data_IF_845894397843
#
_entry.id   IF_845894397843
#
_cell.length_a   1.000
_cell.length_b   1.000
_cell.length_c   1.000
_cell.angle_alpha   90.00
_cell.angle_beta   90.00
_cell.angle_gamma   90.00
#
_symmetry.space_group_name_H-M   'P 1'
#
loop_
_entity.id
_entity.type
_entity.pdbx_description
1 polymer ?
#
# COMPACT_ATOMS: atom_id res chain seq x y z
N UNK A 1 27.12 -34.67 -11.10
CA UNK A 1 27.09 -33.80 -9.91
C UNK A 1 26.13 -32.71 -10.49
N UNK A 2 26.41 -31.96 -11.28
CA UNK A 2 26.33 -30.55 -11.66
C UNK A 2 24.69 -30.97 -12.23
N UNK A 3 24.03 -31.76 -12.78
CA UNK A 3 22.21 -32.13 -13.46
C UNK A 3 21.82 -32.50 -11.79
N UNK A 4 22.49 -33.48 -11.37
CA UNK A 4 21.43 -33.41 -9.98
C UNK A 4 21.16 -32.24 -9.41
N UNK A 5 21.97 -31.59 -8.80
CA UNK A 5 21.75 -30.19 -8.30
C UNK A 5 20.53 -29.35 -8.99
N UNK A 6 20.67 -29.52 -10.27
CA UNK A 6 20.29 -28.11 -10.80
C UNK A 6 18.50 -28.68 -11.25
N UNK A 7 18.44 -30.51 -11.04
CA UNK A 7 16.87 -30.67 -10.96
C UNK A 7 16.38 -30.81 -9.58
N UNK A 8 17.12 -30.58 -8.38
CA UNK A 8 16.88 -29.94 -7.09
C UNK A 8 16.83 -28.29 -6.65
N UNK A 9 17.59 -27.81 -7.48
CA UNK A 9 17.33 -26.25 -7.32
C UNK A 9 16.01 -25.99 -8.19
N UNK A 10 15.44 -26.52 -9.28
CA UNK A 10 14.31 -26.47 -10.28
C UNK A 10 12.86 -26.64 -9.21
N UNK A 11 12.84 -27.53 -8.68
CA UNK A 11 11.96 -28.47 -8.05
C UNK A 11 12.12 -27.55 -6.49
N UNK A 12 12.89 -26.93 -5.90
CA UNK A 12 12.73 -26.26 -5.26
C UNK A 12 12.70 -24.98 -5.32
N UNK A 13 12.72 -23.85 -6.52
CA UNK A 13 12.50 -23.16 -6.82
C UNK A 13 10.67 -22.73 -7.28
N UNK A 14 10.27 -23.65 -7.46
CA UNK A 14 8.64 -23.92 -7.64
C UNK A 14 8.25 -24.43 -6.59
N UNK A 15 8.34 -25.10 -5.88
CA UNK A 15 7.60 -25.48 -4.31
C UNK A 15 8.64 -24.23 -3.11
N UNK A 16 9.11 -23.96 -3.47
CA UNK A 16 9.66 -22.80 -2.16
C UNK A 16 8.56 -22.04 -1.81
N UNK A 17 8.57 -20.58 -3.28
CA UNK A 17 7.59 -19.96 -3.11
C UNK A 17 5.99 -20.24 -2.44
N UNK A 18 5.58 -21.63 -2.46
CA UNK A 18 4.50 -22.05 -2.20
C UNK A 18 4.09 -22.66 -0.84
N UNK A 19 4.96 -23.43 -0.50
CA UNK A 19 5.69 -23.69 0.91
C UNK A 19 6.02 -22.11 2.16
N UNK A 20 6.70 -21.32 1.90
CA UNK A 20 7.00 -19.98 1.93
C UNK A 20 5.33 -19.34 2.35
N UNK A 21 4.81 -19.18 1.09
CA UNK A 21 3.45 -18.47 1.40
C UNK A 21 2.36 -19.07 2.63
N UNK A 22 2.53 -20.82 2.25
CA UNK A 22 1.83 -21.28 3.40
C UNK A 22 2.61 -21.15 4.96
N UNK A 23 3.47 -21.15 5.08
CA UNK A 23 4.45 -20.76 6.26
C UNK A 23 3.52 -19.34 6.85
N UNK A 24 3.81 -18.38 6.44
CA UNK A 24 3.36 -17.02 6.26
C UNK A 24 2.31 -16.78 6.50
N UNK A 25 1.57 -17.60 6.28
CA UNK A 25 -0.23 -17.30 6.15
C UNK A 25 -0.76 -18.20 7.91
N UNK A 26 -0.40 -19.38 8.03
CA UNK A 26 0.13 -19.99 9.16
C UNK A 26 0.45 -19.32 10.34
N UNK A 27 1.91 -18.94 10.13
CA UNK A 27 2.33 -18.07 11.21
C UNK A 27 1.60 -17.25 11.31
N UNK A 28 0.90 -15.78 10.57
CA UNK A 28 0.19 -14.94 10.66
C UNK A 28 -1.10 -15.04 11.42
N UNK A 29 -2.00 -16.32 11.13
CA UNK A 29 -3.11 -16.60 11.63
C UNK A 29 -2.96 -17.18 13.28
N UNK A 30 -1.87 -17.77 13.39
CA UNK A 30 -1.67 -18.68 14.94
C UNK A 30 -1.26 -17.49 15.53
N UNK A 31 -0.10 -16.37 14.94
CA UNK A 31 -0.04 -15.06 15.67
C UNK A 31 -1.29 -14.21 16.10
N UNK A 32 -2.31 -14.01 15.29
CA UNK A 32 -3.20 -13.02 15.55
C UNK A 32 -4.60 -13.85 16.47
N UNK A 33 -4.46 -15.33 16.39
CA UNK A 33 -5.18 -15.65 17.27
C UNK A 33 -4.39 -16.13 18.74
N UNK A 34 -3.02 -15.93 18.78
CA UNK A 34 -2.38 -16.16 20.00
C UNK A 34 -2.48 -15.46 20.67
N UNK A 35 -2.81 -13.71 20.02
CA UNK A 35 -2.95 -12.65 20.64
C UNK A 35 -3.84 -12.13 21.50
N UNK A 36 -4.96 -12.93 20.56
CA UNK A 36 -6.22 -12.69 21.15
C UNK A 36 -7.10 -13.59 21.93
N UNK A 37 -6.16 -14.85 22.03
CA UNK A 37 -6.91 -15.54 22.92
C UNK A 37 -6.61 -15.43 24.41
N UNK A 38 -5.28 -14.90 24.22
CA UNK A 38 -4.23 -14.39 25.18
C UNK A 38 -5.69 -13.24 26.01
N UNK A 39 -5.95 -12.58 25.53
CA UNK A 39 -7.41 -11.09 25.93
C UNK A 39 -8.50 -11.86 25.92
N UNK A 40 -9.51 -12.73 25.32
CA UNK A 40 -10.45 -13.35 24.88
C UNK A 40 -10.59 -14.55 26.33
N UNK A 41 -9.58 -15.20 26.35
CA UNK A 41 -9.51 -16.48 27.77
C UNK A 41 -9.87 -16.09 29.14
N UNK A 42 -9.32 -14.79 29.22
CA UNK A 42 -9.35 -14.65 30.73
C UNK A 42 -11.21 -14.04 30.68
N UNK A 43 -11.33 -13.53 29.65
CA UNK A 43 -12.87 -12.86 29.92
C UNK A 43 -14.22 -14.04 29.36
N UNK A 44 -14.05 -15.01 28.61
CA UNK A 44 -14.78 -15.92 28.13
C UNK A 44 -14.68 -17.21 29.09
N UNK A 45 -13.28 -17.22 29.50
CA UNK A 45 -13.08 -18.28 30.03
C UNK A 45 -12.51 -19.31 29.08
N UNK A 46 -11.61 -20.25 29.81
CA UNK A 46 -10.94 -21.20 29.21
C UNK A 46 -12.09 -22.21 28.07
N UNK A 47 -12.74 -22.67 28.86
CA UNK A 47 -14.24 -23.59 28.28
C UNK A 47 -14.77 -23.69 27.07
N UNK A 48 -15.30 -21.91 26.88
CA UNK A 48 -15.91 -21.36 25.38
C UNK A 48 -14.91 -20.60 24.75
N UNK A 49 -14.13 -21.56 24.63
CA UNK A 49 -12.70 -20.61 23.95
C UNK A 49 -12.66 -22.10 22.85
N UNK A 50 -12.77 -21.57 21.83
CA UNK A 50 -12.66 -22.49 20.26
C UNK A 50 -11.58 -21.89 19.43
N UNK A 51 -10.72 -23.17 19.21
CA UNK A 51 -9.82 -22.18 17.70
C UNK A 51 -10.57 -21.70 16.81
N UNK A 52 -10.24 -20.26 16.26
CA UNK A 52 -10.84 -19.53 15.22
C UNK A 52 -11.41 -18.56 15.86
N UNK A 53 -11.85 -18.66 16.91
CA UNK A 53 -12.60 -17.54 18.03
C UNK A 53 -11.68 -16.23 17.73
N UNK A 54 -10.73 -16.11 18.21
CA UNK A 54 -9.71 -14.84 18.02
C UNK A 54 -9.51 -14.08 16.51
N UNK A 55 -9.49 -14.88 15.61
CA UNK A 55 -9.44 -14.19 14.74
C UNK A 55 -11.33 -13.82 13.93
N UNK A 56 -11.86 -13.99 14.51
CA UNK A 56 -13.11 -13.96 14.45
C UNK A 56 -13.79 -12.67 15.07
N UNK A 57 -12.81 -12.66 16.51
CA UNK A 57 -12.91 -11.35 17.38
C UNK A 57 -12.30 -10.41 17.03
N UNK A 58 -11.76 -10.46 16.05
CA UNK A 58 -10.24 -9.67 15.49
C UNK A 58 -11.02 -8.86 14.44
N UNK A 59 -12.13 -9.73 13.21
CA UNK A 59 -12.66 -8.89 12.25
C UNK A 59 -13.90 -8.28 13.37
N UNK A 60 -14.60 -8.88 14.23
CA UNK A 60 -15.90 -8.01 15.18
C UNK A 60 -14.67 -6.58 15.82
N UNK A 61 -13.86 -6.86 15.84
CA UNK A 61 -13.20 -5.53 16.72
C UNK A 61 -12.73 -4.89 15.36
N UNK A 62 -12.56 -5.01 14.82
CA UNK A 62 -12.28 -4.09 13.63
C UNK A 62 -13.63 -3.20 12.69
N UNK A 63 -14.48 -4.05 13.04
CA UNK A 63 -15.58 -4.21 12.32
C UNK A 63 -16.47 -2.78 13.33
N UNK A 64 -16.26 -2.70 14.56
CA UNK A 64 -16.93 -2.32 15.50
C UNK A 64 -16.00 -0.80 15.82
N UNK A 65 -15.07 -1.14 15.78
CA UNK A 65 -14.15 0.32 15.56
C UNK A 65 -14.24 1.29 14.23
N UNK A 66 -14.46 0.54 12.75
CA UNK A 66 -14.31 1.04 12.03
C UNK A 66 -16.32 2.10 11.62
N UNK A 67 -17.67 1.39 12.48
CA UNK A 67 -18.54 1.88 13.27
C UNK A 67 -18.76 2.79 13.39
N UNK A 68 -17.69 2.70 14.53
CA UNK A 68 -17.38 3.71 16.11
C UNK A 68 -16.73 5.00 15.58
N UNK A 69 -15.89 4.99 14.17
CA UNK A 69 -15.09 5.94 13.73
C UNK A 69 -16.14 6.90 12.52
N UNK A 70 -17.16 6.15 12.35
CA UNK A 70 -17.80 7.61 11.54
C UNK A 70 -18.67 7.62 12.33
N UNK A 71 -19.05 7.60 14.03
CA UNK A 71 -19.67 8.73 14.79
C UNK A 71 -18.59 9.70 14.92
N UNK A 72 -19.36 10.97 14.79
CA UNK A 72 -18.92 12.53 15.21
C UNK A 72 -18.59 12.97 16.59
N UNK A 73 -18.91 11.80 17.62
CA UNK A 73 -18.31 12.30 19.08
C UNK A 73 -17.21 11.29 19.31
N UNK A 74 -17.19 10.52 18.76
CA UNK A 74 -15.81 9.31 19.21
C UNK A 74 -14.75 8.97 18.00
N UNK A 75 -15.02 9.54 16.92
CA UNK A 75 -14.02 9.28 15.97
C UNK A 75 -12.66 10.07 16.47
N UNK A 76 -13.01 11.46 17.17
CA UNK A 76 -11.32 11.82 17.79
C UNK A 76 -10.67 10.60 18.07
N UNK A 77 -11.41 9.53 19.38
CA UNK A 77 -10.91 8.55 20.39
C UNK A 77 -9.85 7.52 19.14
N UNK A 78 -10.29 7.14 18.12
CA UNK A 78 -9.90 6.12 17.48
C UNK A 78 -8.62 6.58 16.83
N UNK A 79 -8.38 8.70 16.43
CA UNK A 79 -7.39 9.32 15.77
C UNK A 79 -5.90 9.31 17.47
N UNK A 80 -6.48 9.01 18.51
CA UNK A 80 -5.07 8.92 19.80
C UNK A 80 -4.21 8.55 19.86
N UNK A 81 -4.48 6.96 19.18
CA UNK A 81 -3.13 5.69 19.15
C UNK A 81 -2.57 6.34 17.93
N UNK A 82 -2.55 6.77 16.89
CA UNK A 82 -1.71 7.54 15.51
C UNK A 82 -1.42 8.41 16.14
N UNK A 83 -2.03 9.81 16.81
CA UNK A 83 -1.17 10.74 17.42
C UNK A 83 -0.06 10.78 18.56
N UNK A 84 -0.38 9.23 19.13
CA UNK A 84 0.48 9.01 20.26
C UNK A 84 2.08 8.62 19.44
N UNK A 85 1.58 7.95 18.86
CA UNK A 85 2.59 7.29 17.68
C UNK A 85 3.62 7.97 17.30
N UNK A 86 2.75 9.01 16.28
CA UNK A 86 3.63 10.06 15.65
C UNK A 86 4.35 10.82 16.50
N UNK A 87 4.46 10.43 17.67
CA UNK A 87 5.72 11.80 18.91
C UNK A 87 6.71 10.54 19.15
N UNK A 88 6.76 9.42 18.97
CA UNK A 88 8.00 8.22 19.02
C UNK A 88 8.91 9.07 17.87
N UNK A 89 10.23 8.98 18.26
CA UNK A 89 11.14 9.36 17.28
C UNK A 89 11.23 7.73 16.45
N UNK A 90 11.09 7.49 15.49
CA UNK A 90 11.57 6.28 14.16
C UNK A 90 10.12 5.78 14.60
N UNK A 91 9.40 5.18 15.50
CA UNK A 91 8.08 5.05 14.95
C UNK A 91 7.39 5.51 14.50
N UNK A 92 7.16 6.84 14.30
CA UNK A 92 6.19 7.91 13.50
C UNK A 92 6.73 7.76 12.34
N UNK A 93 7.84 7.74 11.66
CA UNK A 93 7.95 7.68 10.36
C UNK A 93 7.72 5.96 9.68
N UNK A 94 7.89 4.78 10.54
CA UNK A 94 7.25 3.50 10.03
C UNK A 94 5.83 3.52 9.82
N UNK A 95 5.17 4.21 11.07
CA UNK A 95 3.69 4.35 11.16
C UNK A 95 3.09 5.39 10.68
N UNK A 96 3.89 6.12 10.18
CA UNK A 96 3.38 7.29 8.75
C UNK A 96 3.15 6.43 7.55
N UNK A 97 4.46 6.09 7.22
CA UNK A 97 4.38 4.80 5.66
C UNK A 97 3.58 3.85 6.09
N UNK A 98 2.90 2.97 6.73
CA UNK A 98 1.89 2.59 6.68
C UNK A 98 0.60 2.71 6.22
N UNK A 99 0.37 3.82 7.34
CA UNK A 99 -0.73 5.07 6.96
C UNK A 99 -1.08 5.41 5.65
N UNK A 100 -0.06 6.05 5.13
CA UNK A 100 -0.35 6.68 3.78
C UNK A 100 -0.62 5.21 2.80
N UNK A 101 0.34 4.28 2.62
CA UNK A 101 -0.30 3.08 1.59
C UNK A 101 -1.62 2.67 2.21
N UNK A 102 -2.31 2.63 3.56
CA UNK A 102 -3.13 2.33 3.57
C UNK A 102 -4.67 3.15 3.18
N UNK A 103 -3.80 4.53 3.25
CA UNK A 103 -4.55 5.58 2.55
C UNK A 103 -4.90 5.51 1.32
N UNK A 104 -3.64 5.22 0.57
CA UNK A 104 -3.53 4.49 -0.85
C UNK A 104 -4.58 3.64 -1.06
N UNK A 105 -4.53 2.58 -0.87
CA UNK A 105 -5.31 1.48 -0.70
C UNK A 105 -6.87 1.78 -0.51
N UNK A 106 -7.27 2.61 0.27
CA UNK A 106 -8.36 3.12 1.02
C UNK A 106 -9.15 3.55 -0.09
N UNK A 107 -8.53 4.06 -1.47
CA UNK A 107 -9.02 4.72 -2.47
C UNK A 107 -9.67 6.26 -2.15
N UNK A 108 -9.22 6.52 -0.90
CA UNK A 108 -9.32 8.51 -0.60
C UNK A 108 -8.62 8.91 -1.40
N UNK A 109 -9.72 9.09 -2.60
CA UNK A 109 -9.18 9.94 -3.96
C UNK A 109 -7.48 10.43 -3.42
N UNK A 110 -6.33 9.66 -4.22
CA UNK A 110 -5.73 10.27 -5.58
C UNK A 110 -6.79 10.75 -6.35
N UNK A 111 -6.86 12.10 -6.83
CA UNK A 111 -8.33 12.73 -7.21
C UNK A 111 -8.23 11.82 -9.11
N UNK A 112 -9.37 11.65 -9.21
CA UNK A 112 -9.98 10.87 -10.35
C UNK A 112 -8.70 11.23 -11.36
N UNK A 113 -8.15 10.53 -12.21
CA UNK A 113 -7.14 11.04 -13.03
C UNK A 113 -5.84 10.88 -12.75
N UNK A 114 -4.81 9.53 -12.07
CA UNK A 114 -4.12 9.46 -10.88
C UNK A 114 -2.68 8.77 -11.98
N UNK A 115 -2.84 8.72 -12.99
CA UNK A 115 -1.51 8.30 -13.71
C UNK A 115 -1.22 8.90 -15.09
N UNK A 116 0.10 9.45 -15.12
CA UNK A 116 0.44 10.48 -16.45
C UNK A 116 1.63 10.00 -17.21
N UNK A 117 1.82 10.50 -18.44
CA UNK A 117 3.36 9.99 -18.96
C UNK A 117 4.13 11.67 -19.00
N UNK A 118 5.14 11.71 -18.46
CA UNK A 118 5.33 13.32 -18.31
C UNK A 118 6.70 12.75 -19.22
N UNK A 119 6.02 13.95 -20.19
CA UNK A 119 7.27 14.19 -21.27
C UNK A 119 8.36 14.96 -20.80
N UNK A 120 9.66 14.85 -21.32
CA UNK A 120 11.11 15.36 -20.98
C UNK A 120 11.38 16.50 -21.78
N UNK A 121 11.62 17.72 -21.14
CA UNK A 121 11.73 19.02 -22.22
C UNK A 121 12.87 18.59 -23.62
N UNK A 122 12.83 18.65 -24.69
CA UNK A 122 13.41 18.38 -25.72
C UNK A 122 13.57 16.91 -26.06
N UNK A 123 12.83 16.19 -25.70
CA UNK A 123 12.78 15.01 -26.19
C UNK A 123 11.55 14.32 -26.32
N UNK A 124 12.02 13.45 -27.32
CA UNK A 124 10.99 12.37 -27.35
C UNK A 124 10.40 10.82 -26.22
N UNK A 125 11.22 11.08 -25.56
CA UNK A 125 11.16 10.11 -24.20
C UNK A 125 10.31 10.45 -23.05
N UNK A 126 9.10 9.87 -22.66
CA UNK A 126 7.86 10.26 -21.53
C UNK A 126 8.47 9.47 -20.45
N UNK A 127 8.01 9.31 -19.35
CA UNK A 127 8.47 8.46 -18.21
C UNK A 127 6.79 8.46 -17.51
N UNK A 128 6.66 7.18 -16.72
CA UNK A 128 5.22 6.97 -16.70
C UNK A 128 5.07 7.36 -14.97
N UNK A 129 4.13 8.17 -14.37
CA UNK A 129 4.08 8.68 -13.14
C UNK A 129 2.87 8.91 -12.71
N UNK A 130 2.77 8.74 -11.29
CA UNK A 130 1.45 8.92 -10.52
C UNK A 130 1.31 10.26 -10.00
N UNK A 131 -0.08 10.70 -10.39
CA UNK A 131 -0.20 12.32 -9.99
C UNK A 131 -0.50 12.34 -8.51
N UNK A 132 0.64 12.99 -7.77
CA UNK A 132 0.58 12.84 -6.29
C UNK A 132 -0.35 14.35 -4.96
N UNK A 133 -0.39 15.56 -5.87
CA UNK A 133 -0.46 16.66 -5.48
C UNK A 133 -1.19 17.80 -6.67
N UNK A 134 -2.10 17.88 -6.58
CA UNK A 134 -2.32 19.22 -7.35
C UNK A 134 -1.72 21.03 -6.63
N UNK A 135 -1.05 21.66 -7.63
CA UNK A 135 -0.61 23.27 -7.36
C UNK A 135 -2.53 23.83 -6.63
N UNK A 136 -2.24 25.05 -5.82
CA UNK A 136 -3.20 25.85 -5.13
C UNK A 136 -3.94 25.34 -4.25
N UNK A 137 -3.66 24.40 -3.84
CA UNK A 137 -4.59 23.75 -2.24
C UNK A 137 -4.09 24.36 -1.33
N UNK A 138 -4.67 25.80 -1.11
CA UNK A 138 -4.62 26.25 0.47
C UNK A 138 -4.09 25.96 1.64
N UNK A 139 -4.73 24.51 1.66
CA UNK A 139 -4.68 23.25 3.01
C UNK A 139 -3.20 22.87 3.14
N UNK A 140 -2.21 22.59 2.32
CA UNK A 140 -1.38 21.70 1.56
C UNK A 140 0.01 22.28 1.69
N UNK A 141 1.21 22.53 2.55
CA UNK A 141 2.60 23.47 2.24
C UNK A 141 2.72 23.49 0.85
N UNK A 142 2.98 21.52 0.10
CA UNK A 142 3.83 21.77 -0.93
C UNK A 142 3.07 22.03 -2.03
N UNK A 143 1.35 22.04 -2.14
CA UNK A 143 0.63 23.01 -2.94
C UNK A 143 0.79 24.11 -3.18
N UNK A 144 0.34 24.66 -2.33
CA UNK A 144 0.66 26.16 -1.79
C UNK A 144 1.26 26.63 -2.56
N UNK A 145 2.91 25.95 -2.34
CA UNK A 145 4.20 26.96 -3.33
C UNK A 145 3.93 26.39 -4.87
N UNK A 146 2.95 25.57 -5.44
CA UNK A 146 2.99 25.66 -6.74
C UNK A 146 1.80 25.87 -7.54
N UNK A 147 2.47 26.53 -8.37
CA UNK A 147 1.06 27.23 -9.30
C UNK A 147 0.13 26.72 -9.76
N UNK A 148 -1.38 26.67 -9.78
CA UNK A 148 -2.08 25.97 -10.11
C UNK A 148 -2.38 25.51 -11.60
N UNK A 149 -1.47 25.47 -12.35
CA UNK A 149 -1.23 24.75 -13.53
C UNK A 149 -0.37 24.26 -13.46
N UNK A 150 0.61 23.41 -11.68
CA UNK A 150 1.69 22.67 -12.25
C UNK A 150 1.19 21.23 -11.05
N UNK A 151 1.18 20.01 -11.11
CA UNK A 151 0.97 18.88 -10.85
C UNK A 151 2.24 18.10 -9.83
N UNK A 152 2.73 17.86 -9.08
CA UNK A 152 3.70 16.72 -8.08
C UNK A 152 3.27 15.46 -8.54
N UNK A 153 4.43 14.66 -9.18
CA UNK A 153 4.10 13.54 -10.35
C UNK A 153 5.52 12.36 -9.56
N UNK A 154 4.80 11.57 -8.76
CA UNK A 154 5.65 10.69 -8.54
C UNK A 154 6.59 9.53 -9.50
N UNK A 155 7.36 9.40 -10.00
CA UNK A 155 7.99 8.86 -11.05
C UNK A 155 8.91 7.90 -10.08
N UNK A 156 8.26 6.51 -10.25
CA UNK A 156 8.99 5.08 -9.77
C UNK A 156 9.40 4.50 -10.40
N UNK A 157 10.72 3.89 -9.72
CA UNK A 157 12.05 3.46 -10.55
C UNK A 157 11.87 2.00 -9.93
N UNK A 158 12.20 1.23 -11.10
CA UNK A 158 12.34 -0.36 -11.04
C UNK A 158 12.94 -0.96 -9.54
N UNK A 159 12.17 -2.15 -9.00
CA UNK A 159 12.18 -2.26 -7.35
C UNK A 159 11.87 -1.30 -6.49
N UNK A 160 11.41 0.15 -6.76
CA UNK A 160 10.81 0.77 -5.52
C UNK A 160 11.99 1.45 -4.51
N UNK A 161 13.47 0.97 -4.81
CA UNK A 161 14.37 1.52 -3.95
C UNK A 161 14.33 3.23 -4.38
N UNK A 162 13.46 3.66 -4.62
CA UNK A 162 13.47 5.03 -4.68
C UNK A 162 12.76 5.46 -5.68
N UNK A 163 12.58 6.58 -6.11
CA UNK A 163 12.05 7.61 -7.17
C UNK A 163 11.95 8.80 -6.79
N UNK A 164 11.67 9.30 -7.96
CA UNK A 164 11.80 11.37 -7.95
C UNK A 164 10.24 11.96 -8.22
N UNK A 165 10.06 12.99 -7.24
CA UNK A 165 9.00 13.88 -7.12
C UNK A 165 8.93 14.93 -8.19
N UNK A 166 8.86 14.97 -9.35
CA UNK A 166 8.48 16.38 -10.44
C UNK A 166 7.59 16.77 -10.15
N UNK A 167 7.55 18.51 -10.48
CA UNK A 167 6.97 19.63 -10.05
C UNK A 167 6.79 19.79 -11.87
N UNK A 168 5.34 19.74 -12.03
CA UNK A 168 5.38 20.17 -14.29
C UNK A 168 4.61 20.75 -13.99
N UNK A 169 4.15 21.64 -15.34
CA UNK A 169 3.47 22.09 -16.11
C UNK A 169 2.61 20.99 -16.38
N UNK A 170 1.09 21.02 -16.49
CA UNK A 170 -0.05 20.14 -16.61
C UNK A 170 0.04 19.99 -18.00
N UNK A 171 0.95 20.86 -18.96
CA UNK A 171 1.19 20.41 -20.66
C UNK A 171 2.31 19.61 -20.88
N UNK A 172 2.88 19.39 -19.85
CA UNK A 172 3.79 18.65 -20.08
C UNK A 172 3.53 17.10 -19.60
N UNK A 173 2.35 16.79 -19.40
CA UNK A 173 1.70 15.28 -18.86
C UNK A 173 0.58 14.92 -19.69
N UNK A 174 0.25 13.80 -19.63
CA UNK A 174 -0.31 12.82 -21.09
C UNK A 174 -1.29 11.80 -19.45
N UNK A 175 -2.31 11.97 -19.55
CA UNK A 175 -3.06 11.24 -19.21
C UNK A 175 -3.36 10.05 -19.49
N UNK A 176 -3.06 8.77 -18.54
CA UNK A 176 -3.04 7.46 -19.34
C UNK A 176 -4.25 6.93 -18.24
N UNK A 177 -5.24 6.06 -19.32
CA UNK A 177 -6.62 5.25 -18.43
C UNK A 177 -5.82 3.96 -18.32
N UNK A 178 -5.35 4.11 -16.64
CA UNK A 178 -5.10 2.72 -15.95
C UNK A 178 -5.09 3.08 -14.08
N UNK A 179 -5.33 1.98 -13.81
CA UNK A 179 -4.96 2.42 -12.19
C UNK A 179 -3.52 2.48 -11.81
N UNK A 180 -2.94 3.07 -10.41
CA UNK A 180 -1.96 3.48 -10.15
C UNK A 180 -0.85 2.37 -9.89
N UNK A 181 -2.01 0.84 -9.22
CA UNK A 181 -1.44 -0.09 -8.87
C UNK A 181 -0.93 -0.79 -9.88
N UNK A 182 -1.55 -0.86 -11.16
CA UNK A 182 -1.32 -1.00 -12.31
C UNK A 182 0.23 -0.97 -13.32
N UNK A 183 0.28 0.74 -13.04
CA UNK A 183 1.54 1.19 -13.37
C UNK A 183 2.95 1.42 -12.31
N UNK A 184 2.48 1.01 -11.04
CA UNK A 184 3.26 0.62 -10.55
C UNK A 184 3.61 -0.90 -10.72
N UNK A 185 3.15 -1.71 -10.98
CA UNK A 185 3.31 -2.91 -11.25
C UNK A 185 4.36 -3.35 -12.62
N UNK A 186 3.41 -2.50 -13.77
CA UNK A 186 4.25 -2.23 -15.27
C UNK A 186 5.83 -2.15 -14.77
N UNK A 187 6.10 -0.96 -13.84
CA UNK A 187 7.60 -0.35 -13.51
C UNK A 187 8.45 -1.03 -12.38
N UNK A 188 7.67 -1.81 -11.90
CA UNK A 188 8.52 -2.76 -10.95
C UNK A 188 8.96 -4.00 -11.39
N UNK A 189 8.49 -4.58 -13.01
CA UNK A 189 8.62 -5.58 -13.60
C UNK A 189 9.14 -5.15 -15.09
N UNK A 190 9.76 -4.46 -15.21
CA UNK A 190 10.43 -3.22 -15.98
C UNK A 190 9.63 -3.75 -17.61
N UNK A 191 8.00 -3.71 -17.12
CA UNK A 191 7.20 -3.98 -18.52
C UNK A 191 6.80 -5.80 -18.88
N UNK A 192 7.67 -6.75 -18.16
CA UNK A 192 7.17 -8.15 -18.32
C UNK A 192 6.77 -8.81 -17.42
N UNK A 193 5.99 -8.06 -16.64
CA UNK A 193 4.58 -8.42 -16.18
C UNK A 193 3.49 -8.33 -17.01
N UNK A 194 2.76 -9.93 -17.05
CA UNK A 194 1.50 -9.97 -17.85
C UNK A 194 1.00 -9.03 -18.38
N UNK A 195 0.68 -8.66 -19.53
CA UNK A 195 0.07 -7.51 -20.34
C UNK A 195 -0.98 -8.24 -20.35
N UNK A 196 -2.56 -7.64 -19.93
CA UNK A 196 -3.79 -8.26 -20.00
C UNK A 196 -3.48 -8.70 -21.26
N UNK A 197 -4.03 -9.55 -22.00
CA UNK A 197 -3.98 -10.45 -23.51
C UNK A 197 -4.81 -9.14 -24.30
N UNK A 198 -4.50 -8.56 -25.11
CA UNK A 198 -4.95 -8.40 -25.99
C UNK A 198 -5.84 -9.39 -26.89
N UNK A 199 -7.10 -8.80 -26.69
CA UNK A 199 -8.24 -9.73 -27.14
C UNK A 199 -8.08 -9.40 -28.78
N UNK A 200 -7.78 -9.63 -29.72
CA UNK A 200 -7.88 -9.57 -31.11
C UNK A 200 -9.21 -10.17 -31.40
#
# INVERSE_FOLDING_TARGET
>A
MKSFVSHILRGLAIVLPAILTLVVVVWFLTSLESWISSFLKPILGEKWYVPGLGIVSFVLICFVVGLSAEYKGIGWFWQLPGKLLLKIPGASQIYGMIQEVFEVMSGKNFADESVVLVKLPQSEVELIGIVTKKGGIKNDRMSSLMSEEHIAVFLPMAYNVGGYTVIVPKSCTTNVDMKPAEALQLVLTGGLGKGAGAKD
#
